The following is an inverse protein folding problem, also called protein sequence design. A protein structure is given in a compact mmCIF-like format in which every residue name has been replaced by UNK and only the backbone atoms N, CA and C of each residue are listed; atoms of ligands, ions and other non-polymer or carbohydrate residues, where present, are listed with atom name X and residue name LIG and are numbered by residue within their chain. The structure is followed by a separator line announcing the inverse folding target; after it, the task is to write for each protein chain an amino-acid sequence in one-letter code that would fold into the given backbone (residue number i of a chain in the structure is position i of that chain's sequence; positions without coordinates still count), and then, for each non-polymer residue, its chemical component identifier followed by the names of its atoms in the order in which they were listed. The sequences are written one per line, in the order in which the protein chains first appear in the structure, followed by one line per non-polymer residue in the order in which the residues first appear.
data_IF_559516530852
#
_entry.id   IF_559516530852
#
_cell.length_a   1.000
_cell.length_b   1.000
_cell.length_c   1.000
_cell.angle_alpha   90.00
_cell.angle_beta   90.00
_cell.angle_gamma   90.00
#
_symmetry.space_group_name_H-M   'P 1'
#
loop_
_entity.id
_entity.type
_entity.pdbx_description
1 polymer ?
#
# COMPACT_ATOMS: atom_id res chain seq x y z
N UNK A 1 16.32 20.63 -9.76
CA UNK A 1 16.24 20.22 -7.82
C UNK A 1 15.42 21.00 -6.95
N UNK A 2 15.39 22.54 -7.55
CA UNK A 2 14.59 23.29 -6.61
C UNK A 2 12.68 22.90 -6.77
N UNK A 3 12.75 22.49 -7.71
CA UNK A 3 11.22 22.05 -8.06
C UNK A 3 10.76 20.11 -7.60
N UNK A 4 11.84 19.64 -7.46
CA UNK A 4 11.81 18.73 -6.74
C UNK A 4 11.71 18.22 -5.57
N UNK A 5 12.58 19.46 -4.53
CA UNK A 5 12.80 19.95 -3.43
C UNK A 5 11.29 20.34 -2.84
N UNK A 6 10.86 21.20 -3.75
CA UNK A 6 9.29 22.25 -3.19
C UNK A 6 8.22 21.09 -3.84
N UNK A 7 8.51 19.95 -3.96
CA UNK A 7 7.46 18.84 -4.06
C UNK A 7 7.91 17.84 -2.85
N UNK A 8 9.05 17.78 -2.58
CA UNK A 8 9.15 16.99 -1.83
C UNK A 8 8.93 17.41 -0.17
N UNK A 9 9.38 19.07 0.13
CA UNK A 9 8.54 20.38 1.13
C UNK A 9 6.41 19.92 0.98
N UNK A 10 6.64 20.15 0.02
CA UNK A 10 4.51 19.70 0.24
C UNK A 10 4.20 18.52 0.69
N UNK A 11 4.94 17.47 -0.16
CA UNK A 11 4.50 15.98 0.34
C UNK A 11 4.82 15.53 1.85
N UNK A 12 5.56 16.21 2.35
CA UNK A 12 5.89 16.35 4.26
C UNK A 12 4.89 16.66 4.69
N UNK A 13 4.70 18.13 4.14
CA UNK A 13 3.39 18.52 5.02
C UNK A 13 1.80 18.68 5.29
N UNK A 14 1.81 17.51 4.03
CA UNK A 14 0.57 16.67 4.34
C UNK A 14 0.82 15.85 5.44
N UNK A 15 1.49 15.41 5.58
CA UNK A 15 1.68 14.21 6.56
C UNK A 15 1.17 14.72 8.24
N UNK A 16 1.38 16.30 8.45
CA UNK A 16 0.92 16.66 9.74
C UNK A 16 0.03 16.93 9.57
N UNK A 17 -1.50 16.48 8.80
CA UNK A 17 -2.40 15.77 9.53
C UNK A 17 -3.09 14.56 10.27
N UNK A 18 -1.75 14.05 9.83
CA UNK A 18 -2.08 12.32 10.77
C UNK A 18 -2.37 11.88 12.09
N UNK A 19 -2.16 13.24 12.79
CA UNK A 19 -2.41 12.87 14.19
C UNK A 19 -3.76 13.41 14.95
N UNK A 20 -4.42 12.62 15.20
CA UNK A 20 -5.58 12.83 16.03
C UNK A 20 -5.75 13.72 16.88
N UNK A 21 -6.83 14.38 16.75
CA UNK A 21 -7.06 15.41 18.10
C UNK A 21 -7.82 14.29 18.70
N UNK A 22 -7.85 15.04 20.02
CA UNK A 22 -8.82 14.38 21.27
C UNK A 22 -9.71 13.68 21.21
N UNK A 23 -10.32 14.50 20.12
CA UNK A 23 -12.02 14.00 20.19
C UNK A 23 -11.76 12.83 18.89
N UNK A 24 -10.75 13.21 17.68
CA UNK A 24 -11.47 11.87 16.82
C UNK A 24 -10.63 10.65 17.15
N UNK A 25 -9.68 10.82 18.40
CA UNK A 25 -9.16 9.71 19.01
C UNK A 25 -10.14 8.97 19.68
N UNK A 26 -11.23 9.51 20.80
CA UNK A 26 -12.51 9.11 21.86
C UNK A 26 -12.94 8.08 21.01
N UNK A 27 -13.35 8.75 19.36
CA UNK A 27 -14.34 8.37 18.67
C UNK A 27 -13.37 7.45 17.64
N UNK A 28 -13.07 6.89 17.88
CA UNK A 28 -11.86 5.85 17.23
C UNK A 28 -11.98 4.24 18.09
N UNK A 29 -12.29 3.32 17.44
CA UNK A 29 -12.03 1.87 17.65
C UNK A 29 -10.75 1.74 18.63
N UNK A 30 -11.04 1.27 19.72
CA UNK A 30 -9.65 0.99 21.16
C UNK A 30 -8.51 0.22 20.32
N UNK A 31 -8.70 -0.22 19.26
CA UNK A 31 -7.41 -1.14 18.77
C UNK A 31 -6.65 -0.27 17.69
N UNK A 32 -7.51 1.23 17.08
CA UNK A 32 -7.04 1.63 15.51
C UNK A 32 -7.19 2.99 16.36
N UNK A 33 -7.04 3.47 17.70
CA UNK A 33 -6.83 4.52 18.11
C UNK A 33 -5.11 5.11 17.73
N UNK A 34 -5.15 6.61 17.31
CA UNK A 34 -4.27 6.75 16.75
C UNK A 34 -3.84 6.57 15.68
N UNK A 35 -4.42 5.19 14.59
CA UNK A 35 -3.71 4.51 13.71
C UNK A 35 -4.39 4.93 12.46
N UNK A 36 -5.78 5.15 12.76
CA UNK A 36 -7.07 5.25 11.62
C UNK A 36 -7.37 6.89 11.43
N UNK A 37 -7.47 6.96 10.64
CA UNK A 37 -8.64 8.59 10.44
C UNK A 37 -10.03 8.16 10.13
N UNK A 38 -10.57 8.62 10.60
CA UNK A 38 -12.66 8.98 10.96
C UNK A 38 -12.77 8.27 11.98
N UNK A 39 -14.10 8.05 12.23
CA UNK A 39 -14.64 7.41 13.60
C UNK A 39 -14.38 5.78 13.46
N UNK A 40 -13.74 5.41 12.43
CA UNK A 40 -13.96 3.79 12.24
C UNK A 40 -14.94 3.16 12.16
N UNK A 41 -14.93 1.83 12.12
CA UNK A 41 -16.65 0.78 11.35
C UNK A 41 -17.28 1.51 13.29
N UNK A 42 -19.18 1.70 12.68
CA UNK A 42 -19.86 1.83 13.44
C UNK A 42 -20.79 0.39 13.55
N UNK A 43 -20.42 -0.43 13.32
CA UNK A 43 -20.83 -2.04 13.15
C UNK A 43 -20.21 -3.14 13.14
N UNK A 44 -20.60 -4.36 14.02
CA UNK A 44 -20.12 -5.38 13.66
C UNK A 44 -19.83 -5.84 12.22
N UNK A 45 -21.15 -5.64 11.22
CA UNK A 45 -20.65 -5.85 9.66
C UNK A 45 -20.12 -4.85 8.92
N UNK A 46 -19.40 -3.93 9.24
CA UNK A 46 -18.46 -3.41 8.94
C UNK A 46 -17.29 -3.73 8.73
N UNK A 47 -16.98 -4.37 10.26
CA UNK A 47 -15.84 -5.24 10.77
C UNK A 47 -16.12 -6.20 9.38
N UNK A 48 -16.66 -6.90 8.83
CA UNK A 48 -16.39 -8.40 8.42
C UNK A 48 -16.18 -7.91 6.82
N UNK A 49 -16.63 -6.22 6.43
CA UNK A 49 -16.13 -6.10 5.16
C UNK A 49 -14.80 -5.85 4.78
N UNK A 50 -14.80 -5.03 6.32
CA UNK A 50 -13.04 -4.55 6.31
C UNK A 50 -12.14 -5.52 6.49
N UNK A 51 -12.26 -6.71 7.39
CA UNK A 51 -11.39 -7.75 6.89
C UNK A 51 -11.12 -8.68 5.93
N UNK A 52 -12.77 -8.71 4.94
CA UNK A 52 -12.37 -9.12 3.50
C UNK A 52 -11.63 -8.44 2.91
N UNK A 53 -11.96 -7.16 2.36
CA UNK A 53 -10.96 -5.86 1.90
C UNK A 53 -9.62 -6.75 2.32
N UNK A 54 -9.34 -6.38 3.49
CA UNK A 54 -7.65 -6.91 3.93
C UNK A 54 -7.45 -7.96 3.47
N UNK A 55 -7.93 -9.10 3.18
CA UNK A 55 -7.98 -10.39 2.85
C UNK A 55 -7.70 -10.36 0.84
N UNK A 56 -8.63 -9.48 0.99
CA UNK A 56 -8.01 -9.67 -1.19
C UNK A 56 -6.74 -8.95 -1.25
N UNK A 57 -6.46 -7.27 -0.68
CA UNK A 57 -5.54 -6.78 -0.51
C UNK A 57 -4.28 -7.59 -0.14
N UNK A 58 -4.38 -8.40 0.53
CA UNK A 58 -3.24 -9.19 1.00
C UNK A 58 -2.70 -10.25 0.24
N UNK A 59 -3.85 -11.07 -0.61
CA UNK A 59 -3.86 -11.85 -1.83
C UNK A 59 -3.51 -11.76 -2.79
N UNK A 60 -3.90 -10.00 -3.47
CA UNK A 60 -3.35 -9.41 -4.60
C UNK A 60 -1.87 -9.16 -4.58
N UNK A 61 -2.08 -8.80 -3.41
CA UNK A 61 -0.18 -8.01 -3.05
C UNK A 61 0.96 -9.37 -2.83
N UNK A 62 0.39 -10.80 -2.07
CA UNK A 62 1.47 -11.48 -2.73
C UNK A 62 1.52 -12.27 -4.12
N UNK A 63 0.20 -12.63 -4.99
CA UNK A 63 0.33 -12.76 -6.09
C UNK A 63 0.93 -11.62 -7.23
N UNK A 64 0.94 -10.82 -6.65
CA UNK A 64 1.89 -9.36 -7.44
C UNK A 64 3.11 -9.53 -7.05
N UNK A 65 4.09 -9.76 -5.89
CA UNK A 65 4.99 -10.23 -5.63
C UNK A 65 5.61 -11.47 -6.37
N UNK A 66 4.49 -12.29 -6.18
CA UNK A 66 5.07 -13.87 -6.49
C UNK A 66 5.38 -13.92 -7.83
N UNK A 67 4.68 -13.18 -8.70
CA UNK A 67 4.93 -12.97 -10.27
C UNK A 67 5.63 -11.89 -10.73
N UNK A 68 5.93 -11.30 -10.03
CA UNK A 68 7.14 -10.08 -9.60
C UNK A 68 8.65 -10.80 -9.96
N UNK A 69 8.83 -11.36 -8.79
CA UNK A 69 10.21 -12.25 -8.26
C UNK A 69 10.57 -13.73 -9.19
N UNK A 70 9.33 -14.34 -9.25
CA UNK A 70 9.34 -15.65 -9.94
C UNK A 70 7.82 -15.82 -11.07
N UNK A 71 8.74 -15.16 -12.17
CA UNK A 71 7.23 -14.99 -13.30
C UNK A 71 6.78 -16.84 -13.54
N UNK A 72 6.19 -16.91 -13.90
CA UNK A 72 5.70 -18.43 -14.28
C UNK A 72 5.58 -18.55 -15.76
N UNK A 73 6.38 -17.63 -16.58
CA UNK A 73 6.61 -17.55 -18.17
C UNK A 73 7.90 -18.36 -18.48
N UNK A 74 7.07 -19.74 -19.52
CA UNK A 74 8.56 -20.55 -19.94
C UNK A 74 8.65 -20.54 -21.24
N UNK A 75 7.84 -19.33 -22.01
CA UNK A 75 8.61 -18.86 -23.49
C UNK A 75 10.08 -18.34 -23.07
N UNK A 76 10.47 -18.37 -23.90
CA UNK A 76 12.03 -17.67 -24.43
C UNK A 76 11.47 -16.20 -24.91
N UNK A 77 10.35 -15.88 -25.47
CA UNK A 77 9.94 -14.73 -25.98
C UNK A 77 9.71 -13.75 -25.22
N UNK A 78 9.27 -13.62 -24.33
CA UNK A 78 8.70 -13.23 -22.81
C UNK A 78 9.59 -12.18 -22.80
N UNK A 79 8.76 -11.03 -22.44
CA UNK A 79 9.26 -9.00 -22.56
C UNK A 79 9.87 -9.02 -21.58
N UNK A 80 9.83 -9.93 -20.57
CA UNK A 80 10.37 -9.91 -19.33
C UNK A 80 12.02 -10.27 -19.66
N UNK A 81 12.25 -11.80 -20.41
CA UNK A 81 13.73 -11.99 -20.81
C UNK A 81 14.22 -11.30 -22.16
N UNK A 82 13.46 -10.21 -23.12
CA UNK A 82 14.09 -9.62 -23.64
C UNK A 82 14.67 -7.99 -22.68
N UNK A 83 14.69 -8.01 -21.88
CA UNK A 83 15.21 -6.76 -20.78
C UNK A 83 16.14 -7.74 -20.31
N UNK A 84 16.18 -8.82 -19.52
CA UNK A 84 16.93 -9.46 -18.69
C UNK A 84 18.30 -10.28 -19.55
N UNK A 85 18.20 -10.79 -20.60
CA UNK A 85 18.89 -11.19 -21.65
C UNK A 85 20.15 -10.65 -21.96
N UNK A 86 20.10 -8.91 -22.35
CA UNK A 86 21.32 -7.82 -22.88
C UNK A 86 22.47 -7.69 -21.59
N UNK A 87 21.82 -8.23 -20.47
CA UNK A 87 23.62 -8.02 -19.54
C UNK A 87 24.04 -9.06 -19.48
N UNK A 88 23.69 -10.31 -20.13
CA UNK A 88 24.05 -11.57 -19.27
C UNK A 88 24.64 -12.13 -20.63
N UNK A 89 25.10 -11.43 -21.06
CA UNK A 89 26.10 -12.09 -22.63
C UNK A 89 27.19 -11.15 -23.02
N UNK A 90 27.85 -10.32 -21.50
CA UNK A 90 29.43 -9.54 -21.37
C UNK A 90 29.98 -11.00 -20.42
#
# INVERSE_FOLDING_TARGET
MKKAFLILLAFSFSTLQALACDVCKRNQPELLQDISHGTGPQSNAEYYIIGGAILIVLFTLFYSLKFLIKPGERSPEHIKKLILKPYLEI
#
